data_IF_074170629640
#
_entry.id   IF_074170629640
#
_cell.length_a   1.000
_cell.length_b   1.000
_cell.length_c   1.000
_cell.angle_alpha   90.00
_cell.angle_beta   90.00
_cell.angle_gamma   90.00
#
_symmetry.space_group_name_H-M   'P 1'
#
loop_
_entity.id
_entity.type
_entity.pdbx_description
1 polymer ?
#
# COMPACT_ATOMS: atom_id res chain seq x y z
N UNK A 1 4.66 0.67 16.09
CA UNK A 1 5.78 -0.05 14.49
C UNK A 1 7.26 -0.05 15.40
N UNK A 2 7.89 -0.99 15.42
CA UNK A 2 9.16 -0.88 16.06
C UNK A 2 10.15 -0.36 14.50
N UNK A 3 10.53 -1.48 13.80
CA UNK A 3 11.39 -1.61 12.57
C UNK A 3 10.56 -0.89 11.30
N UNK A 4 12.03 -0.27 10.23
CA UNK A 4 11.18 -0.32 8.97
C UNK A 4 10.00 -1.64 8.60
N UNK A 5 10.54 -2.50 8.51
CA UNK A 5 9.71 -3.52 8.24
C UNK A 5 8.53 -3.60 8.79
N UNK A 6 8.43 -3.78 9.47
CA UNK A 6 7.14 -3.45 10.00
C UNK A 6 6.11 -2.62 9.59
N UNK A 7 7.06 -1.26 9.71
CA UNK A 7 6.82 0.29 9.75
C UNK A 7 5.70 -0.28 7.44
N UNK A 8 6.44 -0.86 6.84
CA UNK A 8 5.94 -0.65 5.46
C UNK A 8 5.02 -2.07 5.52
N UNK A 9 5.09 -2.90 5.89
CA UNK A 9 4.03 -3.84 6.12
C UNK A 9 2.43 -3.00 6.65
N UNK A 10 2.69 -2.18 7.65
CA UNK A 10 0.68 -1.54 7.86
C UNK A 10 1.16 -0.65 6.93
N UNK A 11 2.00 -0.06 6.46
CA UNK A 11 1.61 1.44 5.52
C UNK A 11 1.13 0.38 3.96
N UNK A 12 1.50 -0.33 3.82
CA UNK A 12 1.40 -1.20 2.04
C UNK A 12 -0.31 -1.29 2.32
N UNK A 13 -0.42 -2.30 3.59
CA UNK A 13 -1.99 -2.89 3.60
C UNK A 13 -3.02 -1.99 4.17
N UNK A 14 -2.98 -0.90 5.30
CA UNK A 14 -3.37 0.14 5.51
C UNK A 14 -3.98 1.19 4.33
N UNK A 15 -2.46 1.46 3.61
CA UNK A 15 -2.72 2.60 2.29
C UNK A 15 -3.72 2.00 1.56
N UNK A 16 -3.15 0.55 0.57
CA UNK A 16 -3.88 0.25 -0.39
C UNK A 16 -5.42 -0.30 -0.25
N UNK A 17 -5.51 -0.62 0.89
CA UNK A 17 -7.01 -1.09 1.30
C UNK A 17 -8.17 0.15 1.64
N UNK A 18 -7.50 1.25 2.34
CA UNK A 18 -8.16 2.71 3.17
C UNK A 18 -8.19 3.52 1.86
N UNK A 19 -6.72 3.62 0.91
CA UNK A 19 -7.05 4.21 -0.29
C UNK A 19 -8.58 3.60 -1.01
N UNK A 20 -8.65 2.22 -1.67
CA UNK A 20 -9.41 2.03 -2.09
C UNK A 20 -10.63 2.03 -2.07
N UNK A 21 -11.23 2.13 -0.23
CA UNK A 21 -12.21 2.12 0.40
C UNK A 21 -13.02 3.63 0.26
N UNK A 22 -12.05 4.59 0.12
CA UNK A 22 -12.17 6.21 0.04
C UNK A 22 -12.65 6.03 -1.53
N UNK A 23 -12.21 5.65 -2.58
CA UNK A 23 -12.57 5.42 -3.95
C UNK A 23 -13.67 5.14 -3.79
N UNK A 24 -13.84 3.77 -3.32
CA UNK A 24 -15.17 3.13 -3.60
C UNK A 24 -15.86 4.18 -3.44
N UNK A 25 -16.36 4.70 -2.12
CA UNK A 25 -17.05 5.95 -1.40
C UNK A 25 -17.20 6.83 -2.37
N UNK A 26 -16.65 7.43 -3.05
CA UNK A 26 -16.29 8.58 -3.64
C UNK A 26 -17.48 8.10 -5.36
N UNK A 27 -16.96 6.72 -6.17
CA UNK A 27 -17.27 6.36 -6.92
C UNK A 27 -19.02 5.86 -6.63
N UNK A 28 -19.58 5.92 -5.51
CA UNK A 28 -21.23 5.98 -4.62
C UNK A 28 -21.48 7.82 -5.13
N UNK A 29 -20.80 8.17 -4.26
CA UNK A 29 -20.97 9.65 -3.98
C UNK A 29 -21.04 10.12 -5.66
N UNK A 30 -20.71 10.09 -6.56
CA UNK A 30 -20.60 10.66 -8.11
C UNK A 30 -21.03 9.24 -8.90
N UNK A 31 -21.68 8.94 -9.49
CA UNK A 31 -22.37 7.89 -10.18
C UNK A 31 -22.24 8.35 -11.61
N UNK A 32 -21.24 8.94 -12.05
CA UNK A 32 -20.72 8.94 -13.68
C UNK A 32 -19.75 7.90 -14.04
N UNK A 33 -19.69 7.38 -15.32
CA UNK A 33 -19.19 6.09 -16.03
C UNK A 33 -17.62 7.18 -15.77
N UNK A 34 -17.21 8.06 -16.00
CA UNK A 34 -16.04 8.63 -15.96
C UNK A 34 -15.26 8.69 -15.10
N UNK A 35 -16.22 9.10 -13.51
CA UNK A 35 -15.63 8.88 -12.46
C UNK A 35 -15.43 7.27 -12.48
N UNK A 36 -16.00 6.63 -12.24
CA UNK A 36 -15.88 5.38 -11.87
C UNK A 36 -15.25 4.28 -12.22
N UNK A 37 -14.69 4.46 -14.04
CA UNK A 37 -13.63 4.01 -15.16
C UNK A 37 -11.97 4.80 -14.34
N UNK A 38 -11.83 6.11 -13.56
CA UNK A 38 -10.70 6.51 -13.03
C UNK A 38 -10.84 5.77 -11.96
N UNK A 39 -11.30 5.74 -11.34
CA UNK A 39 -11.64 4.57 -9.30
C UNK A 39 -11.16 3.61 -9.76
N UNK A 40 -11.66 2.63 -10.46
CA UNK A 40 -11.20 1.44 -11.09
C UNK A 40 -9.65 1.12 -11.36
N UNK A 41 -9.64 2.08 -12.87
CA UNK A 41 -8.32 2.31 -12.73
C UNK A 41 -6.85 2.80 -12.01
N UNK A 42 -7.29 3.24 -10.71
CA UNK A 42 -6.63 3.84 -9.80
C UNK A 42 -6.08 2.67 -8.60
N UNK A 43 -7.57 1.95 -8.03
CA UNK A 43 -7.24 1.01 -7.97
C UNK A 43 -6.63 -0.14 -8.44
N UNK A 44 -6.58 -0.54 -8.93
CA UNK A 44 -5.72 -1.88 -9.77
C UNK A 44 -4.19 -1.29 -10.10
N UNK A 45 -4.11 -0.08 -10.38
CA UNK A 45 -2.88 0.39 -10.50
C UNK A 45 -2.25 0.80 -9.13
N UNK A 46 -2.82 0.98 -8.41
CA UNK A 46 -2.26 0.83 -7.00
C UNK A 46 -1.66 -0.52 -6.05
N UNK A 47 -2.95 -1.37 -6.20
CA UNK A 47 -2.94 -2.69 -5.88
C UNK A 47 -1.46 -3.17 -6.73
N UNK A 48 -0.71 -2.87 -8.02
CA UNK A 48 -0.31 -3.68 -8.94
C UNK A 48 1.33 -3.58 -8.24
N UNK A 49 1.28 -1.66 -8.03
CA UNK A 49 2.47 -0.55 -7.80
C UNK A 49 2.80 -0.96 -6.85
N UNK A 50 2.07 -1.30 -5.51
CA UNK A 50 1.65 -1.20 -3.67
C UNK A 50 3.08 -2.61 -3.72
N UNK A 51 2.70 -3.96 -4.51
CA UNK A 51 4.11 -4.96 -3.91
C UNK A 51 5.00 -4.65 -4.61
N UNK A 52 5.18 -3.86 -5.15
CA UNK A 52 6.53 -3.84 -6.24
C UNK A 52 7.25 -2.59 -5.37
N UNK A 53 7.01 -1.80 -4.85
CA UNK A 53 7.12 -0.80 -4.08
C UNK A 53 7.78 -1.20 -2.66
N UNK A 54 7.20 -2.09 -1.99
CA UNK A 54 7.57 -3.02 -0.72
C UNK A 54 8.77 -3.89 -0.99
N UNK A 55 8.29 -4.66 -2.46
CA UNK A 55 9.65 -5.47 -2.60
C UNK A 55 11.01 -4.92 -2.90
N UNK A 56 11.46 -3.66 -3.48
CA UNK A 56 11.92 -2.87 -3.78
C UNK A 56 12.76 -2.21 -2.45
N UNK A 57 11.96 -1.88 -1.61
CA UNK A 57 11.78 -1.32 -0.48
C UNK A 57 12.78 -2.53 0.51
N UNK A 58 11.97 -4.12 0.44
CA UNK A 58 12.73 -4.59 1.47
C UNK A 58 13.84 -5.11 0.54
N UNK A 59 14.60 -5.26 -0.28
CA UNK A 59 15.43 -5.12 -0.98
C UNK A 59 16.96 -4.04 -0.93
N UNK A 60 16.23 -3.01 -1.01
CA UNK A 60 16.75 -2.37 -0.26
C UNK A 60 17.55 -1.99 1.35
N UNK A 61 16.51 -2.46 2.04
CA UNK A 61 16.73 -2.59 3.59
C UNK A 61 17.86 -4.14 3.76
N UNK A 62 17.56 -4.84 2.77
CA UNK A 62 18.74 -5.97 2.89
C UNK A 62 20.00 -5.83 2.01
N UNK A 63 20.51 -4.88 1.41
CA UNK A 63 21.70 -4.35 0.62
C UNK A 63 22.15 -3.73 1.97
N UNK A 64 21.73 -2.96 2.57
CA UNK A 64 21.85 -1.69 3.54
C UNK A 64 22.26 -2.68 5.21
N UNK A 65 22.07 -3.89 5.03
CA UNK A 65 22.27 -4.96 6.52
C UNK A 65 21.41 -4.10 7.35
N UNK A 66 19.89 -3.46 7.01
CA UNK A 66 19.25 -3.22 8.01
C UNK A 66 18.59 -4.40 9.28
N UNK A 67 19.30 -4.33 10.68
CA UNK A 67 18.68 -5.70 11.43
C UNK A 67 16.98 -5.54 11.61
N UNK A 68 16.52 -6.49 11.27
CA UNK A 68 15.16 -6.74 11.81
C UNK A 68 15.11 -6.74 13.18
N UNK A 69 13.95 -5.88 13.65
CA UNK A 69 13.72 -5.72 15.51
C UNK A 69 12.92 -7.28 15.64
N UNK A 70 13.57 -7.98 16.66
CA UNK A 70 13.05 -9.00 17.88
C UNK A 70 12.75 -8.23 19.11
N UNK A 71 12.22 -8.86 19.58
CA UNK A 71 11.52 -8.71 21.01
C UNK A 71 12.51 -9.99 21.49
N UNK A 72 13.67 -9.78 22.33
CA UNK A 72 14.05 -10.71 23.42
C UNK A 72 13.02 -10.64 24.63
N UNK A 73 13.58 -12.40 24.32
CA UNK A 73 12.61 -12.67 25.73
C UNK A 73 12.96 -12.07 27.08
#
# INVERSE_FOLDING_TARGET
>A
MPDLYTRMHSATKAGTVGLSLLLLALAFAIPEISVISRVLGTILFVFLTAPVAAHILGLAMKQTGYKIWRKEK
#
